data_IF_936252434113
#
_entry.id   IF_936252434113
#
_cell.length_a   1.000
_cell.length_b   1.000
_cell.length_c   1.000
_cell.angle_alpha   90.00
_cell.angle_beta   90.00
_cell.angle_gamma   90.00
#
_symmetry.space_group_name_H-M   'P 1'
#
loop_
_entity.id
_entity.type
_entity.pdbx_description
1 polymer ?
#
# COMPACT_ATOMS: atom_id res chain seq x y z
N UNK A 1 -3.70 5.62 -24.26
CA UNK A 1 -3.46 6.49 -22.52
C UNK A 1 -2.03 6.23 -22.02
N UNK A 2 -2.11 7.17 -21.19
CA UNK A 2 -0.35 7.56 -20.62
C UNK A 2 0.07 6.84 -19.53
N UNK A 3 1.47 6.28 -19.26
CA UNK A 3 1.49 5.63 -18.04
C UNK A 3 1.99 7.06 -16.75
N UNK A 4 1.22 6.46 -15.80
CA UNK A 4 1.41 7.91 -14.47
C UNK A 4 1.82 7.12 -13.49
N UNK A 5 2.90 7.74 -13.27
CA UNK A 5 3.36 7.45 -11.66
C UNK A 5 2.84 8.36 -10.20
N UNK A 6 2.86 8.13 -9.51
CA UNK A 6 2.75 8.74 -7.70
C UNK A 6 3.56 7.97 -7.37
N UNK A 7 4.44 9.35 -6.38
CA UNK A 7 4.93 8.75 -5.34
C UNK A 7 4.99 9.04 -3.79
N UNK A 8 4.69 8.69 -2.84
CA UNK A 8 4.57 9.13 -1.34
C UNK A 8 5.46 9.93 -1.34
N UNK A 9 5.20 10.63 -0.02
CA UNK A 9 6.43 11.46 0.97
C UNK A 9 7.20 9.97 1.32
N UNK A 10 8.22 10.62 2.00
CA UNK A 10 8.98 9.43 2.47
C UNK A 10 8.46 9.72 4.36
N UNK A 11 8.10 8.08 5.05
CA UNK A 11 7.56 8.45 5.95
C UNK A 11 9.34 7.45 6.50
N UNK A 12 8.77 7.67 8.16
CA UNK A 12 9.86 7.19 8.96
C UNK A 12 9.36 5.90 10.09
N UNK A 13 9.87 4.92 9.80
CA UNK A 13 9.64 3.70 10.99
C UNK A 13 10.70 3.43 11.68
N UNK A 14 10.21 3.96 13.27
CA UNK A 14 10.98 3.34 14.39
C UNK A 14 11.16 1.80 14.43
N UNK A 15 11.66 0.94 13.19
CA UNK A 15 11.85 -0.37 13.25
C UNK A 15 13.07 -0.74 12.24
N UNK A 16 13.45 -1.88 12.38
CA UNK A 16 15.02 -2.22 10.90
C UNK A 16 13.85 -2.56 9.78
N UNK A 17 14.67 -2.78 9.03
CA UNK A 17 14.35 -3.44 7.50
C UNK A 17 13.85 -4.78 8.01
N UNK A 18 14.47 -5.30 8.58
CA UNK A 18 13.97 -6.75 8.75
C UNK A 18 12.19 -6.97 9.14
N UNK A 19 12.17 -6.46 10.23
CA UNK A 19 10.83 -6.35 11.02
C UNK A 19 9.93 -5.40 10.05
N UNK A 20 9.76 -4.38 9.50
CA UNK A 20 8.91 -3.97 8.44
C UNK A 20 8.78 -4.77 7.48
N UNK A 21 9.68 -5.25 6.51
CA UNK A 21 9.49 -6.19 5.53
C UNK A 21 8.69 -7.67 6.13
N UNK A 22 9.10 -8.18 7.06
CA UNK A 22 8.13 -9.02 7.51
C UNK A 22 7.02 -9.13 7.97
N UNK A 23 6.31 -7.80 8.30
CA UNK A 23 4.91 -7.54 8.58
C UNK A 23 4.19 -7.43 7.44
N UNK A 24 5.21 -6.53 6.15
CA UNK A 24 4.33 -6.12 5.39
C UNK A 24 4.56 -6.87 3.80
N UNK A 25 5.24 -7.90 3.68
CA UNK A 25 5.28 -9.01 2.93
C UNK A 25 4.62 -9.96 3.39
N UNK A 26 3.60 -10.13 4.39
CA UNK A 26 2.63 -11.17 4.78
C UNK A 26 1.40 -10.27 5.13
N UNK A 27 0.19 -10.40 4.13
CA UNK A 27 -0.69 -9.49 4.33
C UNK A 27 -1.61 -10.09 5.31
N UNK A 28 -1.37 -11.57 5.95
CA UNK A 28 -2.76 -11.86 7.19
C UNK A 28 -2.00 -11.05 8.16
N UNK A 29 -0.71 -9.98 8.26
CA UNK A 29 -0.65 -9.05 9.64
C UNK A 29 -1.36 -7.86 9.08
N UNK A 30 -2.54 -7.69 8.16
CA UNK A 30 -3.35 -6.75 8.39
C UNK A 30 -4.30 -6.76 9.61
N UNK A 31 -4.39 -7.87 10.09
CA UNK A 31 -5.98 -8.64 10.88
C UNK A 31 -5.33 -8.08 12.07
N UNK A 32 -4.06 -7.72 11.98
CA UNK A 32 -3.06 -7.03 13.29
C UNK A 32 -3.53 -5.35 13.56
N UNK A 33 -3.77 -4.72 12.57
CA UNK A 33 -3.87 -2.98 12.37
C UNK A 33 -4.94 -2.68 11.92
N UNK A 34 -6.16 -3.71 11.74
CA UNK A 34 -7.53 -2.72 11.38
C UNK A 34 -8.20 -2.36 11.64
N UNK A 35 -7.48 -1.59 13.05
CA UNK A 35 -8.05 -0.34 13.79
C UNK A 35 -7.60 0.48 12.73
N UNK A 36 -6.79 0.57 12.14
CA UNK A 36 -6.20 2.10 11.59
C UNK A 36 -6.70 1.63 9.96
N UNK A 37 -7.25 0.88 9.76
CA UNK A 37 -7.88 0.91 8.37
C UNK A 37 -9.41 1.78 8.17
N UNK A 38 -9.70 2.71 7.33
CA UNK A 38 -10.70 3.30 7.10
C UNK A 38 -11.84 2.80 7.40
N UNK A 39 -13.01 2.07 8.24
CA UNK A 39 -13.99 1.24 8.28
C UNK A 39 -15.12 1.89 7.46
N UNK A 40 -14.94 3.16 7.32
CA UNK A 40 -16.21 3.93 6.36
C UNK A 40 -16.03 3.61 5.13
N UNK A 41 -14.96 3.38 4.22
CA UNK A 41 -14.06 3.42 3.30
C UNK A 41 -14.38 2.17 2.75
N UNK A 42 -13.90 0.93 3.30
CA UNK A 42 -13.23 -0.49 2.36
C UNK A 42 -14.32 -1.23 3.67
N UNK A 43 -14.51 -1.75 3.01
CA UNK A 43 -16.45 -3.20 3.56
C UNK A 43 -15.33 -4.35 2.74
N UNK A 44 -15.87 -5.52 3.79
CA UNK A 44 -15.60 -6.56 3.56
C UNK A 44 -14.52 -7.50 3.62
N UNK A 45 -13.25 -6.88 4.19
CA UNK A 45 -12.31 -7.31 3.99
C UNK A 45 -11.80 -8.69 4.45
N UNK A 46 -10.88 -9.38 3.42
CA UNK A 46 -10.32 -10.41 3.47
C UNK A 46 -9.19 -10.74 3.15
N UNK A 47 -8.40 -11.56 3.94
CA UNK A 47 -7.25 -11.26 3.53
C UNK A 47 -6.28 -12.65 4.06
N UNK A 48 -5.45 -12.79 3.20
CA UNK A 48 -4.53 -14.19 2.97
C UNK A 48 -3.26 -13.80 3.14
N UNK A 49 -2.24 -14.63 3.25
CA UNK A 49 -0.85 -13.77 2.83
C UNK A 49 -0.65 -13.52 2.19
N UNK A 50 -1.19 -13.56 0.81
CA UNK A 50 -0.68 -12.59 -0.50
C UNK A 50 -1.73 -11.96 -1.15
N UNK A 51 -2.72 -12.14 -0.34
CA UNK A 51 -3.81 -11.06 -1.15
C UNK A 51 -5.12 -10.55 -0.24
N UNK A 52 -5.09 -9.59 -0.74
CA UNK A 52 -5.92 -8.74 0.24
C UNK A 52 -7.34 -8.79 -0.60
N UNK A 53 -9.26 -8.59 -0.65
CA UNK A 53 -9.72 -8.59 -1.12
C UNK A 53 -10.97 -7.60 0.08
N UNK A 54 -11.22 -6.77 -1.04
CA UNK A 54 -12.04 -5.56 -0.16
C UNK A 54 -13.11 -4.93 -1.11
N UNK A 55 -14.07 -4.16 -0.41
CA UNK A 55 -14.92 -3.45 -1.11
C UNK A 55 -15.01 -1.85 -1.16
N UNK A 56 -14.79 -1.21 -1.97
CA UNK A 56 -14.47 0.19 -2.23
C UNK A 56 -15.92 0.97 -1.89
N UNK A 57 -16.56 1.83 -0.72
CA UNK A 57 -17.40 2.46 -1.41
C UNK A 57 -17.71 3.28 -2.45
N UNK A 58 -18.50 3.35 -3.25
CA UNK A 58 -18.87 3.89 -4.42
C UNK A 58 -18.19 2.87 -5.90
N UNK A 59 -17.53 1.80 -5.44
CA UNK A 59 -17.46 0.85 -6.34
C UNK A 59 -18.11 -0.37 -6.16
N UNK A 60 -18.86 -0.87 -7.30
CA UNK A 60 -20.15 -1.77 -7.29
C UNK A 60 -19.49 -3.36 -7.07
N UNK A 61 -18.20 -3.39 -6.99
CA UNK A 61 -17.37 -4.81 -7.08
C UNK A 61 -16.63 -5.00 -6.03
N UNK A 62 -15.82 -6.02 -5.44
CA UNK A 62 -14.92 -6.25 -4.78
C UNK A 62 -13.51 -6.09 -5.51
N UNK A 63 -12.17 -5.23 -5.22
CA UNK A 63 -11.36 -5.28 -5.46
C UNK A 63 -10.17 -6.16 -4.65
N UNK A 64 -8.87 -6.70 -5.60
CA UNK A 64 -8.23 -7.71 -4.76
C UNK A 64 -6.86 -6.90 -4.98
N UNK A 65 -5.74 -6.80 -4.19
CA UNK A 65 -4.54 -6.53 -4.06
C UNK A 65 -4.11 -7.77 -4.03
N UNK A 66 -2.66 -8.20 -4.56
CA UNK A 66 -1.83 -9.11 -4.57
C UNK A 66 -0.02 -9.03 -4.82
N UNK A 67 0.48 -9.76 -3.96
CA UNK A 67 1.89 -9.65 -4.12
C UNK A 67 1.96 -10.02 -5.29
N UNK A 68 3.07 -9.69 -6.56
CA UNK A 68 3.80 -10.23 -7.14
C UNK A 68 4.82 -10.26 -6.65
N UNK A 69 6.13 -9.93 -6.21
CA UNK A 69 7.14 -9.95 -6.09
C UNK A 69 7.54 -9.52 -5.20
N UNK A 70 8.60 -10.14 -4.38
CA UNK A 70 9.23 -9.50 -3.33
C UNK A 70 10.88 -9.58 -3.26
N UNK A 71 11.23 -8.34 -2.55
CA UNK A 71 12.92 -8.24 -2.53
C UNK A 71 13.38 -7.94 -1.27
N UNK A 72 13.96 -9.27 -0.65
CA UNK A 72 14.07 -9.08 1.27
C UNK A 72 14.50 -7.88 1.28
N UNK A 73 13.77 -7.51 2.20
CA UNK A 73 14.48 -5.80 2.87
C UNK A 73 14.32 -4.63 2.26
N UNK A 74 14.03 -4.76 0.96
CA UNK A 74 13.76 -3.74 -0.36
C UNK A 74 12.29 -3.44 -0.81
N UNK A 75 11.80 -4.14 -1.29
CA UNK A 75 10.64 -4.05 -1.74
C UNK A 75 9.77 -4.72 -2.04
N UNK A 76 8.39 -4.74 -1.93
CA UNK A 76 6.75 -5.26 -2.02
C UNK A 76 6.41 -4.86 -3.52
N UNK A 77 6.08 -5.68 -4.61
CA UNK A 77 5.62 -5.18 -5.53
C UNK A 77 3.85 -6.02 -5.72
N UNK A 78 2.88 -5.04 -5.71
CA UNK A 78 1.73 -5.67 -5.83
C UNK A 78 1.05 -5.43 -6.90
N UNK A 79 0.04 -5.92 -6.97
CA UNK A 79 -0.92 -5.65 -8.63
C UNK A 79 -2.23 -5.95 -7.78
N UNK A 80 -3.06 -5.58 -8.78
CA UNK A 80 -4.58 -5.04 -8.72
C UNK A 80 -5.47 -6.28 -9.66
N UNK A 81 -6.32 -7.14 -8.86
CA UNK A 81 -7.56 -7.60 -9.53
C UNK A 81 -8.25 -7.05 -9.51
N UNK A 82 -9.73 -6.92 -10.91
CA UNK A 82 -10.80 -6.41 -10.75
C UNK A 82 -11.23 -5.16 -10.93
N UNK A 83 -9.68 -4.36 -10.92
CA UNK A 83 -9.89 -3.11 -11.21
C UNK A 83 -10.11 -2.57 -12.62
N UNK A 84 -10.70 -1.51 -13.12
CA UNK A 84 -11.18 -0.77 -14.48
C UNK A 84 -10.08 -0.14 -14.98
N UNK A 85 -8.80 -0.06 -14.31
CA UNK A 85 -7.44 0.54 -14.57
C UNK A 85 -6.48 -0.25 -14.12
N UNK A 86 -5.62 -0.64 -14.66
CA UNK A 86 -4.79 -1.28 -14.23
C UNK A 86 -3.71 -0.82 -13.47
N UNK A 87 -2.97 -1.30 -12.48
CA UNK A 87 -1.80 -0.61 -11.26
C UNK A 87 -1.08 -1.20 -11.02
N UNK A 88 0.03 -0.83 -11.10
CA UNK A 88 0.94 -2.00 -9.72
C UNK A 88 1.91 -0.67 -8.75
N UNK A 89 1.79 -1.25 -7.53
CA UNK A 89 1.89 -0.39 -6.20
C UNK A 89 3.52 -0.90 -5.78
N UNK A 90 4.53 -0.09 -5.42
CA UNK A 90 5.79 -0.87 -4.77
C UNK A 90 5.55 -0.31 -3.35
N UNK A 91 6.19 -1.24 -2.40
CA UNK A 91 6.57 -0.24 -1.26
C UNK A 91 7.98 -0.68 -1.22
N UNK A 92 8.77 0.47 -1.12
CA UNK A 92 10.05 0.44 -0.90
C UNK A 92 10.56 0.91 0.15
N UNK A 93 11.72 0.32 0.90
CA UNK A 93 11.84 0.35 2.07
C UNK A 93 13.92 0.59 2.06
N UNK A 94 13.92 1.85 2.58
CA UNK A 94 15.38 1.67 3.11
C UNK A 94 15.86 2.28 4.61
N UNK A 95 16.42 1.18 5.30
CA UNK A 95 17.22 1.59 6.66
C UNK A 95 18.27 2.27 6.76
N UNK A 96 18.06 3.55 7.25
CA UNK A 96 19.66 4.68 7.29
C UNK A 96 20.27 4.17 8.43
N UNK A 97 19.66 3.58 9.48
CA UNK A 97 20.13 3.47 10.93
C UNK A 97 19.58 2.27 11.94
N UNK A 98 19.82 1.86 12.74
CA UNK A 98 19.26 1.00 13.90
C UNK A 98 17.90 1.84 14.12
N UNK A 99 16.68 1.08 14.04
CA UNK A 99 15.35 1.59 14.65
C UNK A 99 15.12 2.76 13.63
N UNK A 100 15.43 3.07 12.76
CA UNK A 100 15.21 4.24 11.62
C UNK A 100 15.02 3.47 9.82
N UNK A 101 14.02 3.03 9.68
CA UNK A 101 13.69 3.16 8.19
C UNK A 101 12.84 3.31 7.46
N UNK A 102 12.89 4.21 6.32
CA UNK A 102 12.92 5.10 5.50
C UNK A 102 11.66 3.89 4.65
N UNK A 103 9.97 4.57 4.13
CA UNK A 103 9.67 3.99 3.82
C UNK A 103 8.87 5.03 2.46
N UNK A 104 8.32 4.58 1.40
CA UNK A 104 7.84 5.35 0.21
C UNK A 104 7.09 4.51 -0.48
N UNK A 105 5.65 4.74 -0.75
CA UNK A 105 4.76 4.00 -1.99
C UNK A 105 4.69 4.64 -3.28
N UNK A 106 4.79 3.74 -4.22
CA UNK A 106 5.51 4.35 -5.47
C UNK A 106 3.84 3.22 -5.98
N UNK A 107 2.78 4.67 -7.14
CA UNK A 107 1.84 3.94 -8.01
C UNK A 107 2.64 4.02 -9.63
N UNK A 108 2.50 2.93 -10.34
CA UNK A 108 2.52 2.74 -11.59
C UNK A 108 1.17 2.89 -11.76
N UNK A 109 0.33 3.51 -13.09
CA UNK A 109 -1.10 3.48 -13.72
C UNK A 109 -1.23 3.36 -15.23
N UNK A 110 -1.76 2.95 -15.92
CA UNK A 110 -1.95 3.74 -17.07
C UNK A 110 -3.55 3.93 -17.03
N UNK A 111 -3.65 5.43 -17.02
CA UNK A 111 -4.44 6.25 -17.30
C UNK A 111 -5.06 7.29 -18.35
N UNK A 112 -5.96 7.35 -18.82
CA UNK A 112 -6.47 8.42 -19.05
C UNK A 112 -6.27 9.73 -18.71
N UNK A 113 -5.89 10.81 -19.84
CA UNK A 113 -5.83 12.03 -18.73
C UNK A 113 -6.35 12.37 -18.28
N UNK A 114 -7.94 12.46 -18.91
CA UNK A 114 -9.12 13.34 -18.20
C UNK A 114 -8.67 12.48 -16.68
N UNK A 115 -8.71 11.57 -16.65
CA UNK A 115 -9.02 10.59 -15.21
C UNK A 115 -7.59 11.36 -14.45
N UNK A 116 -6.50 10.94 -15.07
CA UNK A 116 -5.64 12.02 -13.98
C UNK A 116 -6.19 13.36 -13.42
N UNK A 117 -6.35 14.35 -14.50
CA UNK A 117 -7.13 15.93 -13.95
C UNK A 117 -7.85 15.34 -12.79
N UNK A 118 -8.83 14.49 -13.02
CA UNK A 118 -9.96 14.29 -11.58
C UNK A 118 -9.40 13.73 -10.55
N UNK A 119 -8.24 12.94 -10.44
CA UNK A 119 -7.39 11.69 -9.62
C UNK A 119 -6.65 12.18 -9.11
N UNK A 120 -5.35 13.38 -9.92
CA UNK A 120 -4.48 13.27 -8.94
C UNK A 120 -3.96 13.51 -7.42
N UNK A 121 -5.00 14.69 -7.10
CA UNK A 121 -4.59 15.01 -5.97
C UNK A 121 -5.31 13.88 -4.81
N UNK A 122 -6.33 13.17 -5.11
CA UNK A 122 -6.94 12.15 -4.62
C UNK A 122 -6.11 11.18 -4.07
N UNK A 123 -5.01 10.61 -5.40
CA UNK A 123 -4.16 9.28 -5.40
C UNK A 123 -2.50 10.22 -4.27
N UNK A 124 -2.72 11.45 -4.46
CA UNK A 124 -1.43 12.12 -3.79
C UNK A 124 -1.91 11.86 -2.30
N UNK A 125 -2.83 12.29 -2.04
CA UNK A 125 -3.47 12.49 -0.80
C UNK A 125 -3.66 11.09 0.05
N UNK A 126 -4.32 10.06 -0.52
CA UNK A 126 -4.06 8.55 -0.36
C UNK A 126 -2.99 7.75 0.03
N UNK A 127 -2.03 8.32 -0.64
CA UNK A 127 -0.52 7.85 -0.96
C UNK A 127 0.28 8.29 0.64
N UNK A 128 0.31 9.53 0.65
CA UNK A 128 0.36 10.64 2.18
C UNK A 128 0.14 9.35 3.26
N UNK A 129 -1.46 9.25 2.93
CA UNK A 129 -2.23 8.98 4.33
C UNK A 129 -1.70 7.62 4.31
N UNK A 130 -1.29 6.84 3.38
CA UNK A 130 -1.02 5.56 3.59
C UNK A 130 -0.10 5.24 4.48
N UNK A 131 1.21 6.27 4.46
CA UNK A 131 2.55 6.50 4.59
C UNK A 131 2.46 6.08 6.31
N UNK A 132 1.56 7.80 6.48
CA UNK A 132 1.26 7.63 7.75
C UNK A 132 0.84 6.34 8.49
N UNK A 133 -0.42 5.93 8.09
CA UNK A 133 -0.84 4.66 8.67
C UNK A 133 0.25 3.62 8.68
N UNK A 134 1.17 3.45 7.90
CA UNK A 134 2.05 2.40 7.90
C UNK A 134 3.14 2.52 8.85
N UNK A 135 3.07 3.94 8.96
CA UNK A 135 4.45 4.44 10.30
C UNK A 135 3.33 4.36 11.89
N UNK A 136 2.57 3.96 11.84
CA UNK A 136 2.19 3.73 12.82
C UNK A 136 1.86 2.62 13.46
N UNK A 137 2.30 1.65 12.45
CA UNK A 137 2.50 -0.11 13.30
C UNK A 137 3.45 -0.47 13.98
N UNK A 138 2.70 -1.64 15.34
CA UNK A 138 3.87 -1.52 15.52
C UNK A 138 4.72 -2.80 15.39
N UNK A 139 5.64 -2.25 14.80
CA UNK A 139 6.44 -3.70 13.84
C UNK A 139 7.29 -4.40 14.94
N UNK A 140 7.99 -3.52 16.18
CA UNK A 140 8.38 -4.47 16.67
C UNK A 140 7.45 -4.82 18.01
N UNK A 141 6.39 -5.13 17.69
CA UNK A 141 5.32 -6.03 18.80
C UNK A 141 4.45 -7.65 18.12
N UNK A 142 4.96 -7.13 17.02
CA UNK A 142 4.28 -8.18 15.88
C UNK A 142 4.89 -9.60 15.13
#
# INVERSE_FOLDING_TARGET
MADVKYESKIGQITANDAAVFAVLSNLENINHFRDVIPQDKIHELEVSSDRVRFKVEGLGQKIAIVILEKEEYKTIKFGAENMPIPFNIWIQLKQVAELDTRIRITIKTDMPAMFKMMFDKKIQQGLDQAVDMLCQVPYNKM
#
